data_IF_013800861442
#
_entry.id   IF_013800861442
#
_cell.length_a   1.000
_cell.length_b   1.000
_cell.length_c   1.000
_cell.angle_alpha   90.00
_cell.angle_beta   90.00
_cell.angle_gamma   90.00
#
_symmetry.space_group_name_H-M   'P 1'
#
loop_
_entity.id
_entity.type
_entity.pdbx_description
1 polymer ?
#
# COMPACT_ATOMS: atom_id res chain seq x y z
N UNK A 1 6.40 16.59 5.68
CA UNK A 1 6.88 15.34 5.44
C UNK A 1 5.88 14.59 6.72
N UNK A 2 5.06 13.22 6.46
CA UNK A 2 4.17 12.55 7.08
C UNK A 2 4.99 10.94 6.77
N UNK A 3 3.85 10.52 8.23
CA UNK A 3 3.90 8.61 7.85
C UNK A 3 3.00 8.23 7.57
N UNK A 4 2.71 7.78 6.65
CA UNK A 4 1.26 7.34 6.38
C UNK A 4 1.31 5.85 5.90
N UNK A 5 -0.14 5.07 6.34
CA UNK A 5 -0.14 4.06 5.97
C UNK A 5 -1.50 3.49 5.05
N UNK A 6 -1.04 3.21 4.25
CA UNK A 6 -2.17 2.22 2.93
C UNK A 6 -2.06 1.34 2.52
N UNK A 7 -3.81 0.65 2.59
CA UNK A 7 -3.46 -0.90 2.80
C UNK A 7 -4.42 -1.29 2.98
N UNK A 8 -5.08 -2.79 2.76
CA UNK A 8 -6.81 -3.04 3.18
C UNK A 8 -5.88 -4.36 3.74
N UNK A 9 -7.32 -5.28 4.75
CA UNK A 9 -6.63 -6.05 5.49
C UNK A 9 -8.37 -6.64 5.49
N UNK A 10 -8.21 -7.85 6.47
CA UNK A 10 -9.68 -8.87 6.17
C UNK A 10 -11.03 -8.35 7.31
N UNK A 11 -10.65 -7.01 7.62
CA UNK A 11 -12.17 -6.54 7.87
C UNK A 11 -12.75 -5.25 6.68
N UNK A 12 -12.06 -5.05 5.74
CA UNK A 12 -12.33 -4.20 4.96
C UNK A 12 -12.44 -5.08 3.66
N UNK A 13 -11.49 -5.82 3.49
CA UNK A 13 -11.95 -6.27 1.74
C UNK A 13 -12.10 -8.24 1.47
N UNK A 14 -12.27 -8.38 0.75
CA UNK A 14 -13.10 -9.72 0.47
C UNK A 14 -11.37 -10.45 0.36
N UNK A 15 -11.59 -12.08 0.48
CA UNK A 15 -10.35 -12.80 0.71
C UNK A 15 -9.62 -12.33 -1.57
N UNK A 16 -10.59 -12.82 -2.19
CA UNK A 16 -10.55 -12.72 -3.40
C UNK A 16 -9.37 -11.20 -3.95
N UNK A 17 -9.77 -10.02 -3.12
CA UNK A 17 -9.14 -8.99 -3.38
C UNK A 17 -7.87 -8.98 -2.80
N UNK A 18 -7.91 -9.36 -1.02
CA UNK A 18 -6.61 -9.68 -0.85
C UNK A 18 -5.58 -10.68 -1.43
N UNK A 19 -5.69 -11.44 -2.15
CA UNK A 19 -5.16 -12.55 -2.98
C UNK A 19 -4.82 -11.73 -3.88
N UNK A 20 -4.99 -10.92 -4.69
CA UNK A 20 -4.42 -9.88 -5.89
C UNK A 20 -3.59 -8.76 -5.44
N UNK A 21 -3.77 -8.33 -4.28
CA UNK A 21 -2.98 -6.57 -3.73
C UNK A 21 -1.62 -8.40 -3.01
N UNK A 22 -1.74 -8.84 -2.70
CA UNK A 22 -0.67 -9.56 -1.80
C UNK A 22 0.94 -10.06 -2.29
N UNK A 23 1.65 -9.13 -1.99
CA UNK A 23 2.92 -9.48 -2.53
C UNK A 23 3.66 -10.44 -2.13
N UNK A 24 3.88 -11.39 -2.87
CA UNK A 24 4.66 -12.86 -2.61
C UNK A 24 6.17 -12.95 -1.94
N UNK A 25 6.76 -13.65 -1.80
CA UNK A 25 7.83 -13.47 -0.95
C UNK A 25 9.02 -13.20 -1.93
N UNK A 26 8.96 -14.01 -2.97
CA UNK A 26 9.93 -13.65 -4.20
C UNK A 26 9.76 -12.75 -4.73
N UNK A 27 8.59 -11.71 -4.47
CA UNK A 27 8.78 -10.17 -5.50
C UNK A 27 8.84 -9.28 -4.15
N UNK A 28 8.42 -9.54 -3.09
CA UNK A 28 9.20 -8.38 -1.47
C UNK A 28 10.07 -7.47 -2.34
N UNK A 29 11.64 -7.77 -2.32
CA UNK A 29 12.31 -6.69 -2.93
C UNK A 29 12.18 -5.93 -4.13
N UNK A 30 12.02 -7.00 -5.11
CA UNK A 30 11.42 -5.73 -6.48
C UNK A 30 10.33 -4.82 -5.98
N UNK A 31 9.83 -5.36 -5.02
CA UNK A 31 8.02 -4.59 -4.67
C UNK A 31 8.86 -3.14 -4.19
N UNK A 32 9.63 -3.00 -2.96
CA UNK A 32 10.10 -1.96 -2.65
C UNK A 32 11.15 -1.41 -3.40
N UNK A 33 11.64 -1.60 -4.13
CA UNK A 33 12.43 -1.46 -4.86
C UNK A 33 11.96 -0.13 -6.07
N UNK A 34 10.50 -0.60 -6.59
CA UNK A 34 10.14 -0.10 -7.22
C UNK A 34 9.17 1.02 -6.62
N UNK A 35 8.77 0.71 -5.15
CA UNK A 35 8.05 1.69 -4.34
C UNK A 35 9.09 2.88 -4.06
N UNK A 36 10.15 2.35 -3.69
CA UNK A 36 11.10 3.65 -3.77
C UNK A 36 11.92 4.08 -4.51
N UNK A 37 11.55 3.54 -5.68
CA UNK A 37 11.89 4.46 -6.91
C UNK A 37 10.78 5.74 -7.06
N UNK A 38 9.74 5.99 -6.67
CA UNK A 38 8.30 7.12 -6.76
C UNK A 38 8.64 8.15 -6.61
N UNK A 39 8.40 9.27 -6.84
CA UNK A 39 8.96 10.63 -6.60
C UNK A 39 8.42 11.19 -5.17
N UNK A 40 7.63 10.61 -4.82
CA UNK A 40 7.27 10.96 -3.25
C UNK A 40 7.06 10.35 -1.92
N UNK A 41 7.82 9.11 -2.28
CA UNK A 41 7.91 8.12 -1.32
C UNK A 41 9.63 8.12 -0.74
N UNK A 42 9.68 9.13 0.29
CA UNK A 42 10.99 8.67 0.89
C UNK A 42 11.67 7.78 1.56
N UNK A 43 11.16 6.72 2.31
CA UNK A 43 11.52 5.64 3.25
C UNK A 43 10.03 4.76 2.70
N UNK A 44 10.20 3.46 2.64
CA UNK A 44 9.22 2.50 2.74
C UNK A 44 9.14 1.39 3.36
N UNK A 45 8.13 0.87 4.21
CA UNK A 45 8.29 -0.78 4.42
C UNK A 45 6.83 -1.37 3.91
N UNK A 46 7.05 -2.70 3.65
CA UNK A 46 5.84 -3.17 2.72
C UNK A 46 5.41 -4.64 3.53
N UNK A 47 4.37 -4.68 4.02
CA UNK A 47 3.79 -5.42 5.14
C UNK A 47 2.74 -6.20 4.26
N UNK A 48 3.33 -7.65 3.89
CA UNK A 48 2.67 -8.64 3.16
C UNK A 48 1.94 -9.91 3.79
N UNK A 49 0.89 -9.93 4.18
CA UNK A 49 0.29 -11.23 4.88
C UNK A 49 -0.65 -12.15 4.57
N UNK A 50 -1.01 -13.06 5.06
CA UNK A 50 -2.49 -13.73 4.69
C UNK A 50 -3.62 -12.54 4.84
N UNK A 51 -3.38 -11.59 6.00
CA UNK A 51 -4.97 -11.26 6.32
C UNK A 51 -4.60 -9.44 6.39
N UNK A 52 -3.49 -9.54 5.83
CA UNK A 52 -2.93 -8.05 5.28
C UNK A 52 -2.46 -7.44 4.41
N UNK A 53 -2.50 -6.76 3.48
CA UNK A 53 -1.19 -5.94 2.64
C UNK A 53 -1.40 -4.47 3.00
N UNK A 54 -0.24 -3.89 3.43
CA UNK A 54 -0.13 -3.03 4.23
C UNK A 54 1.35 -2.09 3.64
N UNK A 55 1.36 -0.54 2.99
CA UNK A 55 2.46 0.13 3.06
C UNK A 55 2.93 0.96 3.48
N UNK A 56 3.78 0.89 4.48
CA UNK A 56 3.80 2.48 5.34
C UNK A 56 5.20 3.04 4.82
N UNK A 57 4.62 4.30 4.54
CA UNK A 57 5.89 5.11 3.64
C UNK A 57 5.96 6.36 4.37
N UNK A 58 7.09 7.57 4.65
CA UNK A 58 7.48 8.89 4.82
C UNK A 58 7.29 9.68 3.45
N UNK A 59 6.43 9.94 3.22
CA UNK A 59 5.82 10.86 2.23
C UNK A 59 6.33 12.48 2.25
N UNK A 60 7.17 12.70 0.90
CA UNK A 60 7.27 14.23 1.19
C UNK A 60 5.98 15.45 0.52
N UNK A 61 4.78 14.28 -0.03
CA UNK A 61 3.25 15.06 0.16
C UNK A 61 2.67 14.23 0.36
N UNK A 62 1.64 14.43 1.55
CA UNK A 62 0.80 13.47 1.40
C UNK A 62 -0.31 12.88 0.41
N UNK A 63 -0.64 13.49 -0.55
CA UNK A 63 -2.36 13.21 -1.23
C UNK A 63 -0.64 12.66 -3.20
N UNK A 64 0.02 13.09 -2.76
CA UNK A 64 0.84 12.49 -4.02
C UNK A 64 1.14 10.88 -3.63
N UNK A 65 1.59 10.84 -2.12
CA UNK A 65 2.64 9.81 -1.43
C UNK A 65 1.17 8.43 -1.34
N UNK A 66 -0.05 9.24 -1.19
CA UNK A 66 -1.24 7.77 -1.06
C UNK A 66 -1.65 7.52 -2.27
N UNK A 67 -1.37 8.21 -3.61
CA UNK A 67 -1.38 8.03 -4.84
C UNK A 67 -0.51 7.48 -5.32
N UNK A 68 0.82 7.10 -5.28
CA UNK A 68 1.66 6.88 -5.34
C UNK A 68 1.58 5.21 -5.06
N UNK A 69 1.11 5.31 -3.79
CA UNK A 69 0.63 3.68 -3.15
C UNK A 69 -0.03 2.96 -3.59
N UNK A 70 -1.18 3.88 -3.67
CA UNK A 70 -2.63 3.22 -5.11
C UNK A 70 -2.66 2.65 -5.90
N UNK A 71 -1.43 3.27 -7.11
CA UNK A 71 -1.25 3.29 -8.24
C UNK A 71 -0.34 1.63 -8.04
N UNK A 72 1.00 1.83 -7.43
CA UNK A 72 1.57 0.43 -7.13
C UNK A 72 0.75 -0.56 -6.83
N UNK A 73 -0.51 -0.76 -5.50
CA UNK A 73 -1.01 -1.72 -5.37
C UNK A 73 -2.47 -1.95 -6.68
N UNK A 74 -2.65 -1.26 -7.70
CA UNK A 74 -3.38 -1.14 -8.69
C UNK A 74 -2.17 -1.97 -9.71
N UNK A 75 -1.34 -1.95 -9.95
CA UNK A 75 -0.79 -2.07 -10.77
C UNK A 75 0.02 -3.53 -10.09
N UNK A 76 -0.31 -4.00 -8.96
CA UNK A 76 -0.10 -5.67 -8.38
C UNK A 76 -1.02 -6.34 -8.23
N UNK A 77 -2.40 -5.50 -8.16
CA UNK A 77 -3.68 -6.20 -8.27
C UNK A 77 -4.02 -6.53 -9.79
N UNK A 78 -3.63 -6.03 -10.77
CA UNK A 78 -4.13 -5.77 -11.74
C UNK A 78 -5.34 -5.37 -12.29
N UNK A 79 -6.02 -4.39 -11.46
CA UNK A 79 -7.12 -3.78 -11.18
C UNK A 79 -7.51 -2.24 -11.21
N UNK A 80 -7.95 -1.93 -11.70
CA UNK A 80 -8.37 -0.22 -12.30
C UNK A 80 -8.45 -0.10 -10.19
N UNK A 81 -7.85 1.02 -9.99
CA UNK A 81 -8.15 2.21 -8.65
C UNK A 81 -9.35 2.21 -8.18
N UNK A 82 -10.56 2.01 -8.90
CA UNK A 82 -11.70 2.19 -8.74
C UNK A 82 -12.48 0.83 -7.75
N UNK A 83 -11.24 -0.31 -8.59
CA UNK A 83 -12.21 -1.69 -8.32
C UNK A 83 -11.86 -1.89 -6.78
N UNK A 84 -10.24 -1.28 -5.98
CA UNK A 84 -10.58 -1.46 -4.62
C UNK A 84 -10.30 -0.21 -3.74
N UNK A 85 -10.37 0.51 -4.57
CA UNK A 85 -10.49 2.05 -3.66
C UNK A 85 -11.35 2.17 -2.22
N UNK A 86 -12.46 1.60 -2.50
CA UNK A 86 -13.57 1.66 -1.19
C UNK A 86 -13.55 0.24 -0.12
N UNK A 87 -12.24 -0.16 -0.45
CA UNK A 87 -11.56 -1.32 0.30
C UNK A 87 -10.12 -1.20 1.29
N UNK A 88 -9.74 0.26 0.83
CA UNK A 88 -8.51 0.63 1.00
C UNK A 88 -9.02 1.65 2.03
N UNK A 89 -7.71 1.34 3.41
CA UNK A 89 -7.90 2.68 4.64
C UNK A 89 -6.67 2.73 4.24
N UNK A 90 -6.77 4.28 4.84
CA UNK A 90 -5.67 5.19 5.01
C UNK A 90 -5.47 6.00 6.24
N UNK A 91 -3.85 5.74 7.01
CA UNK A 91 -3.99 6.34 8.44
C UNK A 91 -2.54 7.23 8.24
N UNK A 92 -2.48 8.72 9.05
CA UNK A 92 -1.46 9.31 9.32
C UNK A 92 -1.54 9.72 10.79
N UNK A 93 0.13 9.75 10.52
CA UNK A 93 1.33 10.22 11.70
C UNK A 93 0.91 9.09 12.44
N UNK A 94 0.39 9.69 14.01
CA UNK A 94 -0.01 8.86 14.99
C UNK A 94 -1.08 7.51 14.95
N UNK A 95 -1.38 7.89 13.42
CA UNK A 95 -3.34 6.81 13.66
C UNK A 95 -2.04 5.44 12.20
N UNK A 96 -1.55 6.00 12.25
CA UNK A 96 -0.41 4.98 11.22
C UNK A 96 0.55 4.13 12.14
N UNK A 97 0.81 4.37 14.00
CA UNK A 97 1.47 3.43 14.26
C UNK A 97 0.40 2.94 15.88
N UNK A 98 -0.59 3.25 15.58
CA UNK A 98 -1.63 3.18 16.47
C UNK A 98 -2.22 1.46 16.62
#
# INVERSE_FOLDING_TARGET
MSLIVVGLNHNTAPVEMRERVAVPSSRIVKAVHDLASRNHLAEVVLLSTCNRTEIYVRCTKFHNGVSDVQDFLSDQASLEPDDFAEHLYTYYDDGAVA
#
